data_IF_175617140406
#
_entry.id   IF_175617140406
#
_cell.length_a   1.000
_cell.length_b   1.000
_cell.length_c   1.000
_cell.angle_alpha   90.00
_cell.angle_beta   90.00
_cell.angle_gamma   90.00
#
_symmetry.space_group_name_H-M   'P 1'
#
loop_
_entity.id
_entity.type
_entity.pdbx_description
1 polymer ?
#
# COMPACT_ATOMS: atom_id res chain seq x y z
N UNK A 1 2.86 -9.44 -4.13
CA UNK A 1 3.17 -8.12 -3.42
C UNK A 1 2.79 -7.86 -1.95
N UNK A 2 3.96 -7.42 -1.63
CA UNK A 2 3.95 -7.64 0.43
C UNK A 2 4.12 -6.24 0.74
N UNK A 3 3.96 -6.48 1.69
CA UNK A 3 4.40 -4.85 2.87
C UNK A 3 4.90 -5.38 3.91
N UNK A 4 6.11 -4.71 4.25
CA UNK A 4 7.39 -5.02 5.52
C UNK A 4 6.56 -4.70 6.73
N UNK A 5 6.84 -5.60 7.72
CA UNK A 5 6.46 -6.10 9.16
C UNK A 5 6.49 -4.62 9.90
N UNK A 6 8.05 -3.89 9.80
CA UNK A 6 8.98 -3.02 10.62
C UNK A 6 8.32 -1.58 9.91
N UNK A 7 8.66 -1.01 8.50
CA UNK A 7 8.70 0.64 8.19
C UNK A 7 7.33 0.05 7.42
N UNK A 8 6.32 -0.91 7.02
CA UNK A 8 4.80 -0.49 6.34
C UNK A 8 5.09 -0.49 5.00
N UNK A 9 6.49 -0.08 4.43
CA UNK A 9 6.03 0.25 2.82
C UNK A 9 5.77 -1.21 1.93
N UNK A 10 4.95 -1.19 1.44
CA UNK A 10 4.72 -2.02 0.50
C UNK A 10 6.03 -2.27 -1.14
N UNK A 11 6.31 -3.45 -0.54
CA UNK A 11 7.88 -3.71 -2.07
C UNK A 11 6.88 -4.81 -3.01
N UNK A 12 7.45 -5.38 -4.21
CA UNK A 12 7.04 -6.27 -5.18
C UNK A 12 7.48 -7.75 -4.67
N UNK A 13 8.29 -7.94 -4.31
CA UNK A 13 8.97 -9.25 -3.77
C UNK A 13 8.88 -9.95 -2.08
N UNK A 14 8.63 -11.03 -2.02
CA UNK A 14 8.81 -11.56 -1.18
C UNK A 14 10.47 -11.82 0.01
N UNK A 15 11.16 -11.68 -0.68
CA UNK A 15 11.88 -11.42 -0.51
C UNK A 15 13.25 -10.83 0.81
N UNK A 16 13.42 -9.83 0.72
CA UNK A 16 13.81 -8.72 1.67
C UNK A 16 13.23 -7.03 1.37
N UNK A 17 12.59 -6.15 2.27
CA UNK A 17 12.20 -4.81 2.49
C UNK A 17 13.59 -4.20 1.28
N UNK A 18 13.41 -3.66 0.17
CA UNK A 18 14.49 -2.68 0.15
C UNK A 18 15.10 -1.43 0.26
N UNK A 19 13.66 -0.78 1.18
CA UNK A 19 14.07 0.01 2.37
C UNK A 19 14.73 0.15 3.23
N UNK A 20 14.55 -0.84 4.13
CA UNK A 20 15.12 -1.15 5.84
C UNK A 20 15.91 -2.43 5.94
N UNK A 21 15.88 -3.66 4.61
CA UNK A 21 16.88 -4.57 5.07
C UNK A 21 16.00 -5.56 5.87
N UNK A 22 14.60 -5.62 6.14
CA UNK A 22 14.22 -6.57 6.95
C UNK A 22 13.46 -7.48 5.82
N UNK A 23 13.87 -8.84 6.31
CA UNK A 23 12.99 -9.59 6.12
C UNK A 23 11.62 -10.58 6.04
N UNK A 24 11.11 -9.74 6.84
CA UNK A 24 9.56 -10.06 7.52
C UNK A 24 8.77 -9.01 6.81
N UNK A 25 8.35 -9.94 5.53
CA UNK A 25 7.49 -9.23 4.59
C UNK A 25 5.92 -10.33 4.32
N UNK A 26 5.28 -9.64 4.68
CA UNK A 26 3.89 -10.29 4.88
C UNK A 26 2.95 -9.71 3.53
N UNK A 27 1.88 -10.53 3.38
CA UNK A 27 1.60 -10.36 1.92
C UNK A 27 0.11 -9.11 1.96
N UNK A 28 0.35 -8.16 0.81
CA UNK A 28 -0.57 -7.28 0.84
C UNK A 28 -2.04 -7.84 0.53
N UNK A 29 -2.97 -7.98 1.35
CA UNK A 29 -4.50 -8.15 1.04
C UNK A 29 -5.41 -7.42 0.15
N UNK A 30 -5.99 -7.76 -0.07
CA UNK A 30 -7.74 -6.87 -0.97
C UNK A 30 -7.98 -6.40 0.60
N UNK A 31 -8.71 -4.91 0.28
CA UNK A 31 -9.21 -4.31 1.62
C UNK A 31 -8.14 -4.39 2.72
N UNK A 32 -6.90 -4.35 2.35
CA UNK A 32 -6.01 -3.71 3.34
C UNK A 32 -6.16 -2.12 3.32
N UNK A 33 -5.98 -1.57 4.33
CA UNK A 33 -6.19 -0.24 4.56
C UNK A 33 -4.36 0.03 4.66
N UNK A 34 -4.01 1.13 4.20
CA UNK A 34 -3.01 1.94 2.89
C UNK A 34 -3.06 3.56 3.21
N UNK A 35 -1.72 4.16 3.28
CA UNK A 35 -1.70 5.67 2.91
C UNK A 35 -0.78 5.58 2.18
N UNK A 36 -0.87 7.09 0.87
CA UNK A 36 0.16 7.57 -0.26
C UNK A 36 1.22 8.27 0.72
N UNK A 37 1.94 7.64 0.64
CA UNK A 37 3.14 8.44 1.14
C UNK A 37 3.38 9.91 0.62
N UNK A 38 4.35 10.98 1.64
CA UNK A 38 3.68 12.21 1.00
C UNK A 38 2.36 12.73 1.26
N UNK A 39 1.40 12.38 1.51
CA UNK A 39 0.24 12.91 0.89
C UNK A 39 -0.73 12.72 2.85
N UNK A 40 -1.66 13.37 2.70
CA UNK A 40 -2.77 12.80 3.78
C UNK A 40 -3.97 11.67 3.16
N UNK A 41 -3.72 11.46 2.23
CA UNK A 41 -4.95 10.46 1.54
C UNK A 41 -4.25 9.04 2.47
N UNK A 42 -5.52 7.98 2.74
CA UNK A 42 -5.65 6.95 2.81
C UNK A 42 -6.96 6.42 1.85
N UNK A 43 -6.56 5.10 2.14
CA UNK A 43 -6.90 4.15 1.03
C UNK A 43 -7.21 2.99 1.60
N UNK A 44 -8.04 2.38 0.87
CA UNK A 44 -8.20 0.59 0.88
C UNK A 44 -7.97 0.07 -0.45
N UNK A 45 -7.20 -1.12 0.07
CA UNK A 45 -6.42 -2.00 -1.44
C UNK A 45 -7.84 -2.11 -2.30
N UNK A 46 -8.20 -2.22 -3.71
CA UNK A 46 -8.87 -2.27 -4.38
C UNK A 46 -8.65 -3.98 -5.46
N UNK A 47 -7.55 -3.00 -5.78
CA UNK A 47 -6.75 -3.89 -6.86
C UNK A 47 -5.07 -4.23 -6.39
N UNK A 48 -4.57 -5.16 -6.90
CA UNK A 48 -2.97 -5.21 -6.87
C UNK A 48 -3.10 -5.48 -8.64
N UNK A 49 -1.90 -5.05 -9.01
CA UNK A 49 -1.16 -5.23 -10.32
C UNK A 49 0.20 -5.26 -10.05
N UNK A 50 1.17 -5.96 -10.71
CA UNK A 50 2.46 -6.03 -11.15
C UNK A 50 3.11 -4.88 -10.66
N UNK A 51 3.30 -3.26 -10.65
CA UNK A 51 3.79 -2.17 -10.43
C UNK A 51 2.73 -1.37 -9.57
N UNK A 52 1.56 -1.32 -9.85
CA UNK A 52 0.52 -0.67 -8.88
C UNK A 52 -0.63 -1.13 -8.15
N UNK A 53 -1.06 -0.37 -7.44
CA UNK A 53 -2.30 -0.46 -6.39
C UNK A 53 -3.42 0.69 -6.93
N UNK A 54 -4.55 -0.38 -6.89
CA UNK A 54 -5.65 0.80 -6.90
C UNK A 54 -6.14 0.71 -5.61
N UNK A 55 -5.98 1.99 -5.24
CA UNK A 55 -6.93 2.60 -3.93
C UNK A 55 -8.51 2.94 -4.20
N UNK A 56 -9.33 2.11 -3.49
CA UNK A 56 -10.75 2.69 -2.77
C UNK A 56 -10.49 4.09 -2.10
N UNK A 57 -10.77 5.46 -2.29
CA UNK A 57 -10.25 6.44 -1.03
C UNK A 57 -11.33 7.21 -1.17
N UNK A 58 -11.90 7.74 0.22
CA UNK A 58 -13.05 8.55 0.40
C UNK A 58 -12.21 9.99 0.65
N UNK A 59 -12.99 11.12 0.35
CA UNK A 59 -12.65 12.66 0.76
C UNK A 59 -13.33 12.59 2.08
N UNK A 60 -12.76 13.91 2.75
CA UNK A 60 -14.43 14.35 3.94
C UNK A 60 -15.24 14.60 3.58
N UNK A 61 -16.26 14.51 2.11
CA UNK A 61 -17.18 14.56 1.99
C UNK A 61 -18.30 13.03 2.06
N UNK A 62 -17.28 12.09 2.37
CA UNK A 62 -17.52 10.82 1.91
C UNK A 62 -17.31 10.25 0.88
N UNK A 63 -17.23 10.94 -0.65
CA UNK A 63 -17.38 10.51 -1.70
C UNK A 63 -16.24 9.08 -2.07
N UNK A 64 -16.59 8.35 -3.34
CA UNK A 64 -15.51 7.08 -3.07
C UNK A 64 -14.90 7.45 -4.49
N UNK A 65 -13.43 7.40 -4.35
CA UNK A 65 -12.71 7.56 -5.54
C UNK A 65 -12.11 5.88 -5.88
N UNK A 66 -12.07 6.22 -7.48
CA UNK A 66 -10.74 5.14 -7.34
C UNK A 66 -9.69 5.52 -7.93
N UNK A 67 -8.05 5.38 -7.05
CA UNK A 67 -6.82 6.21 -7.84
C UNK A 67 -5.78 5.26 -8.13
N UNK A 68 -5.25 4.91 -8.76
CA UNK A 68 -4.10 4.09 -8.69
C UNK A 68 -2.93 4.97 -8.41
N UNK A 69 -2.14 4.07 -7.91
CA UNK A 69 -0.78 4.73 -7.35
C UNK A 69 0.41 3.33 -7.82
N UNK A 70 1.88 4.04 -8.23
CA UNK A 70 2.61 3.01 -7.76
C UNK A 70 2.85 2.29 -6.02
N UNK A 71 3.50 1.08 -5.75
CA UNK A 71 3.37 0.34 -5.10
C UNK A 71 4.35 1.11 -3.76
N UNK A 72 5.53 1.67 -4.82
CA UNK A 72 6.59 2.41 -3.56
C UNK A 72 5.78 3.65 -3.16
N UNK A 73 4.96 4.27 -3.93
CA UNK A 73 4.11 5.18 -3.00
C UNK A 73 3.29 4.89 -1.67
N UNK A 74 3.22 3.84 -1.52
CA UNK A 74 2.15 3.28 -0.82
C UNK A 74 2.95 2.58 0.41
N UNK A 75 2.18 2.79 2.03
CA UNK A 75 2.70 2.30 3.34
C UNK A 75 1.23 1.65 3.74
N UNK A 76 1.63 0.27 4.05
CA UNK A 76 0.55 -0.21 4.91
C UNK A 76 0.27 0.04 6.29
N UNK A 77 -1.32 0.45 6.55
CA UNK A 77 -1.45 1.36 7.82
C UNK A 77 -2.09 -0.03 8.56
N UNK A 78 -1.77 0.31 10.26
CA UNK A 78 -2.26 -0.95 11.19
C UNK A 78 -3.64 -0.72 11.54
#
# INVERSE_FOLDING_TARGET
>A
MFYCTSCKRIVKDGGVCEFCSNADLRELKLDAPVNVLGTKLKGRVLKITDDKVRLLIRDDANNKFIKEYSYRDLKKVL
#
